data_IF_765272552361
#
_entry.id   IF_765272552361
#
_cell.length_a   1.000
_cell.length_b   1.000
_cell.length_c   1.000
_cell.angle_alpha   90.00
_cell.angle_beta   90.00
_cell.angle_gamma   90.00
#
_symmetry.space_group_name_H-M   'P 1'
#
loop_
_entity.id
_entity.type
_entity.pdbx_description
1 polymer ?
#
# COMPACT_ATOMS: atom_id res chain seq x y z
N UNK A 1 67.02 3.22 -15.66
CA UNK A 1 65.57 2.85 -15.05
C UNK A 1 64.41 2.99 -15.27
N UNK A 2 63.75 2.76 -15.87
CA UNK A 2 62.36 3.25 -16.50
C UNK A 2 61.35 3.18 -15.80
N UNK A 3 60.23 3.85 -14.59
CA UNK A 3 59.19 3.21 -14.28
C UNK A 3 58.03 3.52 -15.18
N UNK A 4 57.66 1.96 -15.55
CA UNK A 4 56.34 2.08 -16.09
C UNK A 4 54.93 2.48 -15.83
N UNK A 5 54.62 3.56 -15.33
CA UNK A 5 53.15 3.63 -15.33
C UNK A 5 51.54 3.16 -15.75
N UNK A 6 51.58 2.05 -15.40
CA UNK A 6 50.00 1.47 -14.77
C UNK A 6 49.34 2.32 -14.86
N UNK A 7 48.07 2.18 -16.15
CA UNK A 7 46.71 3.34 -15.75
C UNK A 7 46.20 1.92 -15.94
N UNK A 8 45.39 1.38 -15.15
CA UNK A 8 44.42 0.34 -15.16
C UNK A 8 42.79 1.25 -15.24
N UNK A 9 41.85 0.55 -16.12
CA UNK A 9 40.53 1.19 -16.04
C UNK A 9 39.72 1.97 -14.89
N UNK A 10 39.16 2.84 -15.44
CA UNK A 10 38.34 3.92 -14.07
C UNK A 10 36.96 2.66 -13.89
N UNK A 11 36.75 2.69 -12.77
CA UNK A 11 35.56 2.01 -12.16
C UNK A 11 34.27 2.31 -12.40
N UNK A 12 34.09 2.85 -13.54
CA UNK A 12 33.07 3.74 -14.54
C UNK A 12 31.90 2.75 -15.37
N UNK A 13 32.75 1.94 -16.11
CA UNK A 13 32.49 0.61 -17.07
C UNK A 13 31.34 -0.14 -16.35
N UNK A 14 31.78 -1.15 -15.19
CA UNK A 14 31.17 -2.07 -15.10
C UNK A 14 29.19 -1.63 -14.58
N UNK A 15 29.21 -0.83 -14.36
CA UNK A 15 27.71 -0.32 -13.60
C UNK A 15 26.67 -0.53 -14.99
N UNK A 16 26.54 -0.02 -15.98
CA UNK A 16 26.12 0.52 -16.77
C UNK A 16 25.69 -1.09 -17.67
N UNK A 17 26.35 -2.15 -17.88
CA UNK A 17 25.74 -3.52 -18.06
C UNK A 17 24.85 -4.34 -17.34
N UNK A 18 24.96 -4.21 -16.00
CA UNK A 18 24.03 -5.12 -15.45
C UNK A 18 22.60 -3.88 -15.70
N UNK A 19 22.41 -3.37 -15.56
CA UNK A 19 21.07 -2.15 -15.17
C UNK A 19 20.32 -2.20 -16.84
N UNK A 20 21.54 -2.95 -17.71
CA UNK A 20 20.28 -3.02 -18.92
C UNK A 20 19.44 -4.81 -19.07
N UNK A 21 19.97 -5.66 -18.14
CA UNK A 21 19.55 -6.81 -18.17
C UNK A 21 17.97 -7.39 -17.30
N UNK A 22 17.80 -6.28 -16.39
CA UNK A 22 16.54 -6.53 -15.55
C UNK A 22 15.66 -6.02 -16.22
N UNK A 23 15.91 -5.05 -16.96
CA UNK A 23 14.35 -4.49 -17.49
C UNK A 23 14.11 -5.54 -19.14
N UNK A 24 14.74 -5.76 -19.60
CA UNK A 24 13.98 -7.15 -20.69
C UNK A 24 13.45 -8.21 -19.46
N UNK A 25 13.73 -8.64 -18.56
CA UNK A 25 12.72 -10.02 -17.95
C UNK A 25 11.76 -9.30 -17.80
N UNK A 26 11.01 -8.19 -17.53
CA UNK A 26 10.06 -7.62 -16.88
C UNK A 26 9.01 -7.45 -17.96
N UNK A 27 9.69 -6.95 -19.31
CA UNK A 27 8.68 -7.11 -20.65
C UNK A 27 8.38 -8.15 -21.07
N UNK A 28 9.52 -9.46 -21.31
CA UNK A 28 8.86 -10.55 -21.64
C UNK A 28 8.26 -11.54 -20.54
N UNK A 29 7.57 -11.54 -19.18
CA UNK A 29 6.97 -11.83 -18.26
C UNK A 29 5.30 -11.17 -18.82
N UNK A 30 5.31 -9.86 -19.25
CA UNK A 30 4.35 -9.05 -19.22
C UNK A 30 3.74 -10.22 -20.46
N UNK A 31 4.27 -10.04 -21.49
CA UNK A 31 4.07 -10.77 -23.14
C UNK A 31 2.99 -12.32 -22.56
N UNK A 32 3.83 -12.91 -21.79
CA UNK A 32 3.21 -14.43 -21.19
C UNK A 32 1.39 -14.69 -21.09
N UNK A 33 1.87 -13.62 -19.73
CA UNK A 33 0.56 -13.31 -19.45
C UNK A 33 -1.14 -12.79 -20.10
N UNK A 34 -0.91 -12.09 -21.29
CA UNK A 34 -1.74 -12.29 -22.44
C UNK A 34 -2.09 -13.35 -23.10
N UNK A 35 -1.46 -14.22 -23.21
CA UNK A 35 -1.84 -15.29 -23.95
C UNK A 35 -2.98 -16.47 -23.36
N UNK A 36 -2.46 -16.52 -22.49
CA UNK A 36 -3.65 -17.75 -21.64
C UNK A 36 -5.01 -17.21 -21.46
N UNK A 37 -5.39 -15.30 -21.17
CA UNK A 37 -7.21 -15.04 -21.51
C UNK A 37 -7.65 -15.78 -22.86
N UNK A 38 -6.91 -15.35 -23.97
CA UNK A 38 -7.93 -15.85 -25.72
C UNK A 38 -7.74 -17.06 -24.81
N UNK A 39 -7.23 -18.28 -24.68
CA UNK A 39 -7.55 -19.96 -25.07
C UNK A 39 -8.77 -20.20 -24.01
N UNK A 40 -9.17 -19.03 -22.69
CA UNK A 40 -10.11 -19.64 -21.80
C UNK A 40 -11.86 -18.93 -22.64
N UNK A 41 -11.68 -18.01 -23.17
CA UNK A 41 -12.63 -17.39 -23.92
C UNK A 41 -13.05 -17.87 -25.48
N UNK A 42 -12.28 -18.67 -25.53
CA UNK A 42 -12.52 -19.96 -26.72
C UNK A 42 -12.97 -20.88 -26.93
N UNK A 43 -13.13 -21.30 -25.68
CA UNK A 43 -13.89 -22.57 -24.91
C UNK A 43 -14.86 -22.59 -24.68
N UNK A 44 -15.28 -21.05 -24.05
CA UNK A 44 -16.50 -20.76 -23.28
C UNK A 44 -18.10 -20.41 -24.06
N UNK A 45 -17.63 -20.67 -25.60
CA UNK A 45 -18.05 -20.02 -26.72
C UNK A 45 -18.61 -21.22 -27.30
N UNK A 46 -18.09 -22.64 -27.39
CA UNK A 46 -18.56 -23.59 -28.46
C UNK A 46 -19.57 -24.76 -27.92
N UNK A 47 -20.01 -24.14 -26.26
CA UNK A 47 -21.48 -25.06 -26.37
C UNK A 47 -22.84 -24.57 -26.10
N UNK A 48 -22.67 -23.37 -26.93
CA UNK A 48 -24.12 -23.00 -27.45
C UNK A 48 -24.58 -23.02 -28.73
N UNK A 49 -25.09 -24.32 -29.20
CA UNK A 49 -25.72 -24.90 -30.30
C UNK A 49 -26.84 -25.81 -30.47
N UNK A 50 -28.19 -25.10 -29.90
CA UNK A 50 -29.57 -25.52 -30.71
C UNK A 50 -30.23 -26.52 -30.07
N UNK A 51 -31.07 -27.05 -30.34
CA UNK A 51 -32.37 -25.31 -30.33
C UNK A 51 -34.01 -26.50 -29.63
N UNK A 52 -34.74 -24.71 -29.68
CA UNK A 52 -36.09 -24.96 -28.98
C UNK A 52 -37.39 -26.09 -29.26
N UNK A 53 -38.68 -26.32 -28.82
CA UNK A 53 -39.28 -25.13 -28.28
C UNK A 53 -40.63 -25.07 -27.69
N UNK A 54 -41.14 -23.77 -27.53
CA UNK A 54 -42.31 -23.04 -27.42
C UNK A 54 -43.22 -23.61 -26.54
N UNK A 55 -43.27 -22.57 -25.11
CA UNK A 55 -45.19 -22.19 -24.87
C UNK A 55 -45.08 -20.90 -23.75
N UNK A 56 -45.09 -19.48 -24.37
CA UNK A 56 -46.75 -18.97 -24.47
C UNK A 56 -47.01 -18.85 -23.00
N UNK A 57 -47.50 -17.20 -22.50
CA UNK A 57 -47.77 -16.73 -21.75
C UNK A 57 -47.43 -16.56 -20.74
N UNK A 58 -47.21 -15.33 -20.04
CA UNK A 58 -47.82 -14.19 -20.18
C UNK A 58 -47.43 -12.73 -19.73
N UNK A 59 -47.92 -11.64 -19.74
CA UNK A 59 -47.31 -9.90 -19.60
C UNK A 59 -47.23 -10.33 -18.60
N UNK A 60 -46.22 -9.62 -17.59
CA UNK A 60 -45.68 -8.83 -16.49
C UNK A 60 -45.18 -7.87 -16.44
N UNK A 61 -45.68 -6.66 -16.96
CA UNK A 61 -44.94 -4.96 -16.50
C UNK A 61 -44.86 -5.04 -14.46
N UNK A 62 -43.59 -4.94 -14.45
CA UNK A 62 -42.94 -4.72 -12.96
C UNK A 62 -41.79 -3.96 -13.40
N UNK A 63 -41.06 -2.29 -13.14
CA UNK A 63 -40.14 -1.74 -12.83
C UNK A 63 -38.90 -2.35 -13.35
N UNK A 64 -38.46 -2.44 -14.35
CA UNK A 64 -36.41 -1.66 -14.42
C UNK A 64 -36.27 -1.66 -13.70
N UNK A 65 -35.29 -2.93 -13.22
CA UNK A 65 -34.09 -2.48 -11.97
C UNK A 65 -33.51 -1.58 -12.40
N UNK A 66 -33.10 -0.23 -11.74
CA UNK A 66 -32.04 0.56 -11.73
C UNK A 66 -30.91 0.38 -12.06
N UNK A 67 -30.24 -0.07 -12.28
CA UNK A 67 -28.65 -0.63 -13.02
C UNK A 67 -27.46 0.58 -12.54
N UNK A 68 -27.69 0.17 -10.87
CA UNK A 68 -26.85 1.60 -10.03
C UNK A 68 -26.65 0.93 -9.06
N UNK A 69 -26.37 -0.67 -8.53
CA UNK A 69 -25.27 -1.15 -7.33
C UNK A 69 -23.97 -1.23 -8.24
N UNK A 70 -23.07 -0.70 -8.87
CA UNK A 70 -21.98 -0.35 -8.82
C UNK A 70 -21.70 -0.81 -7.95
N UNK A 71 -21.44 -2.00 -6.76
CA UNK A 71 -20.57 -2.26 -5.41
C UNK A 71 -19.01 -2.43 -5.96
N UNK A 72 -18.60 -1.12 -5.51
CA UNK A 72 -17.37 -0.58 -5.94
C UNK A 72 -16.93 -1.62 -3.79
N UNK A 73 -16.25 -2.53 -4.40
CA UNK A 73 -15.59 -2.88 -3.17
C UNK A 73 -15.24 -1.90 -2.84
N UNK A 74 -15.45 -1.74 -1.53
CA UNK A 74 -14.87 -0.66 -0.39
C UNK A 74 -13.61 -1.09 -0.04
N UNK A 75 -12.76 -0.52 -1.10
CA UNK A 75 -11.10 -0.67 -1.38
C UNK A 75 -10.95 0.22 -0.66
N UNK A 76 -10.37 -0.42 0.95
CA UNK A 76 -9.60 0.42 1.59
C UNK A 76 -8.83 0.88 1.18
N UNK A 77 -8.69 2.35 1.51
CA UNK A 77 -7.71 3.27 0.79
C UNK A 77 -6.11 2.90 1.09
N UNK A 78 -5.21 3.01 0.48
CA UNK A 78 -3.25 2.59 0.64
C UNK A 78 -3.22 3.13 1.74
N UNK A 79 -2.74 2.61 2.67
CA UNK A 79 -2.03 3.64 3.90
C UNK A 79 -0.91 4.64 3.40
N UNK A 80 -1.03 5.75 3.29
CA UNK A 80 0.28 6.65 3.20
C UNK A 80 0.85 6.89 4.37
N UNK A 81 2.41 6.26 3.92
CA UNK A 81 3.53 6.76 4.70
C UNK A 81 3.65 7.78 5.68
N UNK A 82 3.63 7.94 7.06
CA UNK A 82 3.79 9.12 7.53
C UNK A 82 4.57 8.92 8.79
N UNK A 83 5.75 9.73 8.87
CA UNK A 83 6.05 9.78 10.58
C UNK A 83 5.29 10.25 12.06
N UNK A 84 5.73 10.03 12.84
CA UNK A 84 5.40 10.77 13.49
C UNK A 84 5.11 11.85 14.28
N UNK A 85 6.58 12.99 13.83
CA UNK A 85 6.37 14.02 13.41
C UNK A 85 5.80 14.83 12.65
N UNK A 86 5.39 14.23 11.67
CA UNK A 86 4.44 14.49 10.67
C UNK A 86 3.46 15.01 10.91
N UNK A 87 2.80 14.29 12.10
CA UNK A 87 0.85 14.40 12.55
C UNK A 87 1.16 15.48 13.23
N UNK A 88 1.31 16.56 12.98
CA UNK A 88 1.32 18.28 13.73
C UNK A 88 -0.08 18.85 12.89
N UNK A 89 -1.02 19.20 14.51
CA UNK A 89 -2.20 19.92 14.31
C UNK A 89 -1.89 21.20 12.66
N UNK A 90 -3.07 20.84 11.71
CA UNK A 90 -2.71 21.98 10.38
C UNK A 90 -2.05 21.14 9.21
N UNK A 91 -1.32 19.97 9.50
CA UNK A 91 -0.79 19.46 8.74
C UNK A 91 -1.62 18.78 7.54
N UNK A 92 -1.13 18.94 6.00
CA UNK A 92 -2.14 18.55 5.12
C UNK A 92 -2.55 16.86 5.38
N UNK A 93 -1.86 16.47 6.34
CA UNK A 93 -1.64 14.46 6.93
C UNK A 93 -2.85 14.19 7.86
N UNK A 94 -3.06 15.31 8.99
CA UNK A 94 -3.80 15.45 9.89
C UNK A 94 -5.32 15.76 9.05
N UNK A 95 -6.12 14.61 8.35
CA UNK A 95 -7.40 14.47 7.92
C UNK A 95 -8.00 13.86 8.74
N UNK A 96 -9.49 14.22 8.89
CA UNK A 96 -10.01 13.24 9.75
C UNK A 96 -10.63 12.10 8.30
N UNK A 97 -10.21 10.72 8.95
CA UNK A 97 -10.98 9.48 8.53
C UNK A 97 -9.24 9.23 7.14
N UNK A 98 -8.15 10.13 7.09
CA UNK A 98 -7.20 9.66 6.66
C UNK A 98 -6.43 8.49 7.17
N UNK A 99 -6.14 7.65 5.44
CA UNK A 99 -5.54 6.43 5.52
C UNK A 99 -3.90 6.68 5.88
N UNK A 100 -3.75 6.27 6.81
CA UNK A 100 -2.18 6.80 7.12
C UNK A 100 -1.54 5.08 7.57
N UNK A 101 -0.14 5.10 7.44
CA UNK A 101 1.16 4.49 7.79
C UNK A 101 2.11 4.46 8.29
N UNK A 102 1.59 4.50 9.77
CA UNK A 102 2.80 4.83 10.81
C UNK A 102 3.91 3.82 11.26
N UNK A 103 4.54 4.41 11.68
CA UNK A 103 5.61 3.34 12.35
C UNK A 103 6.37 3.66 13.74
N UNK A 104 7.13 2.84 14.81
CA UNK A 104 7.12 3.75 16.28
C UNK A 104 6.97 2.70 16.87
N UNK A 105 7.59 2.86 18.37
CA UNK A 105 8.28 2.30 18.99
C UNK A 105 7.08 2.22 19.85
N UNK A 106 6.65 0.74 20.28
CA UNK A 106 5.50 0.98 21.45
C UNK A 106 5.87 0.88 22.99
N UNK A 107 5.49 2.07 23.47
CA UNK A 107 5.41 2.27 24.53
C UNK A 107 4.59 1.68 25.52
N UNK A 108 3.63 1.81 25.29
CA UNK A 108 2.23 1.17 25.77
C UNK A 108 1.18 0.64 25.65
N UNK A 109 0.65 -0.48 26.29
CA UNK A 109 -0.32 -1.17 25.88
C UNK A 109 -1.33 -1.47 26.72
N UNK A 110 -2.82 -1.18 26.49
CA UNK A 110 -4.07 -1.12 27.47
C UNK A 110 -4.85 -2.15 26.85
N UNK A 111 -4.71 -3.27 27.59
CA UNK A 111 -5.56 -4.65 27.06
C UNK A 111 -7.14 -4.11 27.39
N UNK A 112 -7.54 -3.56 28.32
CA UNK A 112 -8.84 -3.31 28.57
C UNK A 112 -9.83 -2.47 27.46
N UNK A 113 -8.48 -1.17 27.03
CA UNK A 113 -9.39 -0.14 26.14
C UNK A 113 -8.55 -0.65 25.08
N UNK A 114 -7.89 -1.43 24.83
CA UNK A 114 -7.72 -1.47 23.25
C UNK A 114 -6.63 -0.54 22.34
N UNK A 115 -6.24 0.39 23.33
CA UNK A 115 -5.20 1.87 22.89
C UNK A 115 -3.79 0.94 22.96
N UNK A 116 -2.84 1.37 22.03
CA UNK A 116 -2.12 1.12 22.13
C UNK A 116 -1.05 2.89 22.14
N UNK A 117 0.09 3.04 22.82
CA UNK A 117 0.77 4.28 22.24
C UNK A 117 2.00 3.85 21.89
N UNK A 118 2.17 4.31 20.93
CA UNK A 118 3.73 4.26 20.04
C UNK A 118 4.32 5.79 19.83
N UNK A 119 5.51 5.35 19.75
CA UNK A 119 6.33 6.74 20.05
C UNK A 119 7.74 6.63 19.00
N UNK A 120 7.69 8.03 18.19
CA UNK A 120 8.78 8.00 17.08
C UNK A 120 9.55 9.55 17.17
N UNK A 121 11.11 9.26 17.19
CA UNK A 121 11.80 10.93 17.07
C UNK A 121 10.68 11.94 18.13
N UNK A 122 10.73 11.22 19.34
CA UNK A 122 9.96 12.48 20.12
C UNK A 122 8.41 12.57 20.01
N UNK A 123 8.27 12.48 19.25
CA UNK A 123 6.49 12.45 19.00
C UNK A 123 5.69 10.75 19.42
N UNK A 124 4.35 11.39 19.90
CA UNK A 124 3.69 10.19 20.26
C UNK A 124 2.08 10.03 20.09
N UNK A 125 1.72 8.78 19.28
CA UNK A 125 0.54 8.78 18.76
C UNK A 125 -0.53 7.83 19.45
N UNK A 126 -1.46 7.84 19.58
CA UNK A 126 -2.60 6.53 20.16
C UNK A 126 -2.97 6.28 18.71
N UNK A 127 -3.09 4.58 19.40
CA UNK A 127 -3.47 3.51 18.20
C UNK A 127 -4.84 2.50 18.75
N UNK A 128 -5.54 2.62 18.34
CA UNK A 128 -6.91 1.90 18.89
C UNK A 128 -6.51 0.67 17.83
N UNK A 129 -6.29 -0.61 18.37
CA UNK A 129 -6.33 -1.51 18.05
C UNK A 129 -7.17 -2.92 18.34
N UNK A 130 -8.17 -2.45 18.52
CA UNK A 130 -9.71 -3.28 18.70
C UNK A 130 -9.84 -3.95 17.30
N UNK A 131 -9.49 -3.65 16.49
CA UNK A 131 -9.67 -4.71 15.48
C UNK A 131 -8.44 -5.08 15.03
N UNK A 132 -7.83 -5.72 15.61
CA UNK A 132 -6.66 -6.28 15.18
C UNK A 132 -6.75 -7.64 15.84
N UNK A 133 -6.55 -8.33 14.88
CA UNK A 133 -6.72 -10.03 15.41
C UNK A 133 -5.05 -10.40 15.75
N UNK A 134 -4.71 -11.51 16.83
CA UNK A 134 -3.41 -12.40 16.35
C UNK A 134 -2.21 -11.62 16.72
N UNK A 135 -2.08 -10.28 17.21
CA UNK A 135 -1.07 -9.68 17.37
C UNK A 135 -0.45 -9.81 18.99
N UNK A 136 0.67 -10.08 19.07
CA UNK A 136 1.08 -10.30 20.08
C UNK A 136 1.92 -8.60 20.71
N UNK A 137 1.67 -7.88 21.45
CA UNK A 137 2.20 -6.98 21.71
C UNK A 137 3.21 -7.06 22.79
N UNK A 138 4.45 -6.67 22.16
CA UNK A 138 5.41 -6.24 23.56
C UNK A 138 5.87 -4.84 23.28
N UNK A 139 5.83 -4.30 24.78
CA UNK A 139 6.51 -3.06 24.84
C UNK A 139 7.87 -2.80 24.10
N UNK A 140 8.66 -1.72 23.68
CA UNK A 140 9.80 -1.63 22.98
C UNK A 140 10.16 -2.52 22.34
N UNK A 141 9.14 -2.66 21.38
CA UNK A 141 9.32 -3.28 20.13
C UNK A 141 8.97 -2.33 19.09
N UNK A 142 9.53 -2.17 18.06
CA UNK A 142 8.96 -2.08 17.00
C UNK A 142 7.21 -1.88 15.86
N UNK A 143 6.48 -1.06 16.11
CA UNK A 143 5.07 -1.64 15.07
C UNK A 143 4.99 -0.57 14.14
N UNK A 144 4.66 -1.39 12.84
CA UNK A 144 3.98 -0.33 12.18
C UNK A 144 2.13 -1.20 11.84
N UNK A 145 1.31 0.10 11.71
CA UNK A 145 0.26 0.56 11.90
C UNK A 145 -0.34 0.92 10.67
N UNK A 146 -1.17 0.53 10.37
CA UNK A 146 -1.80 1.21 8.33
C UNK A 146 -3.35 1.42 9.08
N UNK A 147 -3.83 2.53 9.51
CA UNK A 147 -5.52 2.78 10.07
C UNK A 147 -5.80 3.88 9.41
N UNK A 148 -6.89 4.24 9.60
CA UNK A 148 -7.84 5.93 9.46
C UNK A 148 -7.62 6.64 10.52
N UNK A 149 -7.13 7.93 10.15
CA UNK A 149 -6.98 8.65 11.29
C UNK A 149 -8.10 9.50 11.99
N UNK A 150 -8.53 9.09 13.24
CA UNK A 150 -9.12 10.33 14.24
C UNK A 150 -9.18 10.88 14.71
N UNK A 151 -9.58 12.12 14.61
CA UNK A 151 -9.43 13.35 14.98
C UNK A 151 -10.79 13.54 16.37
N UNK A 152 -10.44 13.43 17.65
CA UNK A 152 -11.58 13.99 18.31
C UNK A 152 -11.35 15.61 18.94
N UNK A 153 -12.54 16.12 19.41
CA UNK A 153 -12.73 17.44 19.49
C UNK A 153 -11.86 17.83 20.44
N UNK A 154 -11.23 17.84 21.17
CA UNK A 154 -9.78 18.01 21.83
C UNK A 154 -8.34 18.27 21.14
N UNK A 155 -9.20 17.84 19.60
CA UNK A 155 -7.25 17.67 18.84
C UNK A 155 -6.85 16.55 18.69
N UNK A 156 -7.04 15.70 19.85
CA UNK A 156 -6.21 14.39 19.99
C UNK A 156 -6.40 13.48 19.03
N UNK A 157 -5.25 13.21 18.26
CA UNK A 157 -5.57 12.42 17.36
C UNK A 157 -5.39 10.31 17.47
N UNK A 158 -6.05 9.95 17.15
CA UNK A 158 -6.26 8.38 17.71
C UNK A 158 -6.43 7.44 16.06
N UNK A 159 -5.79 6.69 15.94
CA UNK A 159 -4.98 5.96 14.60
C UNK A 159 -6.09 4.86 14.63
N UNK A 160 -6.99 4.53 14.38
CA UNK A 160 -7.77 3.25 14.27
C UNK A 160 -7.03 1.90 13.34
N UNK A 161 -6.20 1.18 13.31
CA UNK A 161 -5.88 0.33 12.72
C UNK A 161 -6.39 -0.94 12.86
N UNK A 162 -6.46 -0.94 11.19
CA UNK A 162 -6.59 -2.09 10.39
C UNK A 162 -5.48 -3.23 10.56
N UNK A 163 -4.29 -3.13 10.40
CA UNK A 163 -3.21 -3.57 10.47
C UNK A 163 -1.99 -3.54 11.16
N UNK A 164 -1.67 -4.02 12.05
CA UNK A 164 -0.39 -4.42 12.86
C UNK A 164 0.65 -5.46 12.45
N UNK A 165 1.78 -4.82 12.54
CA UNK A 165 2.65 -5.97 12.29
C UNK A 165 4.06 -5.15 13.19
N UNK A 166 4.80 -6.25 13.70
CA UNK A 166 6.07 -6.08 14.49
C UNK A 166 6.64 -6.15 13.32
N UNK A 167 7.60 -5.21 13.33
CA UNK A 167 8.95 -4.84 12.21
C UNK A 167 10.25 -4.64 13.16
N UNK A 168 10.48 -5.54 14.09
CA UNK A 168 11.66 -6.02 14.89
C UNK A 168 12.89 -6.02 13.84
N UNK A 169 13.78 -5.25 14.04
CA UNK A 169 15.40 -5.16 13.09
C UNK A 169 15.10 -4.49 11.72
N UNK A 170 13.68 -3.34 11.66
CA UNK A 170 13.92 -2.67 10.46
C UNK A 170 15.37 -1.49 10.75
N UNK A 171 15.93 -1.07 10.05
CA UNK A 171 16.64 0.05 10.49
C UNK A 171 15.68 1.35 9.89
N UNK A 172 15.20 2.12 11.18
CA UNK A 172 14.64 3.39 10.95
C UNK A 172 14.68 4.21 10.09
N UNK A 173 16.12 4.39 10.51
CA UNK A 173 16.93 5.43 9.43
C UNK A 173 16.77 5.21 7.87
N UNK A 174 17.33 4.36 7.69
CA UNK A 174 16.95 3.64 6.01
C UNK A 174 15.60 3.66 5.68
N UNK A 175 14.62 3.36 6.68
CA UNK A 175 13.25 3.25 6.11
C UNK A 175 12.88 5.00 5.65
N UNK A 176 13.03 6.06 7.15
CA UNK A 176 13.12 7.54 6.98
C UNK A 176 13.31 7.93 5.65
N UNK A 177 15.00 7.11 5.03
CA UNK A 177 15.58 8.09 3.71
C UNK A 177 14.22 7.01 2.86
N UNK A 178 14.72 6.00 3.07
CA UNK A 178 13.72 5.63 1.73
C UNK A 178 12.38 6.52 1.31
N UNK A 179 11.57 6.54 2.59
CA UNK A 179 10.40 7.41 2.17
C UNK A 179 10.34 8.90 1.46
N UNK A 180 11.44 9.59 2.11
CA UNK A 180 12.19 10.89 1.56
C UNK A 180 12.03 10.87 -0.07
N UNK A 181 13.10 9.54 -0.49
CA UNK A 181 13.05 9.20 -1.56
C UNK A 181 12.10 8.66 -2.55
N UNK A 182 11.14 8.38 -2.00
CA UNK A 182 9.69 7.75 -2.60
C UNK A 182 9.05 9.36 -3.19
N UNK A 183 8.65 10.19 -1.93
CA UNK A 183 8.11 11.11 -1.94
C UNK A 183 8.55 11.86 -3.10
N UNK A 184 9.74 12.58 -2.79
CA UNK A 184 10.50 12.85 -4.05
C UNK A 184 10.26 12.51 -5.69
N UNK A 185 10.15 11.16 -5.84
CA UNK A 185 10.07 10.59 -6.85
C UNK A 185 8.43 10.93 -7.18
N UNK A 186 7.14 10.79 -5.98
CA UNK A 186 6.38 10.86 -6.78
C UNK A 186 5.91 12.10 -6.93
N UNK A 187 6.70 13.26 -6.19
CA UNK A 187 6.45 14.92 -6.59
C UNK A 187 6.70 14.61 -7.83
N UNK A 188 7.79 14.35 -8.80
CA UNK A 188 8.41 14.78 -9.84
C UNK A 188 7.44 13.68 -10.82
N UNK A 189 6.56 12.85 -10.50
CA UNK A 189 5.61 12.31 -11.89
C UNK A 189 4.71 13.10 -11.39
N UNK A 190 3.98 13.50 -10.43
CA UNK A 190 3.18 14.39 -10.44
C UNK A 190 3.44 15.74 -11.41
N UNK A 191 4.66 16.60 -11.14
CA UNK A 191 4.96 17.70 -12.40
C UNK A 191 5.27 17.35 -13.16
N UNK A 192 5.69 16.15 -14.29
CA UNK A 192 5.44 15.71 -15.28
C UNK A 192 4.44 15.45 -16.18
N UNK A 193 2.93 15.01 -15.28
CA UNK A 193 1.78 15.01 -15.75
C UNK A 193 0.55 16.71 -15.62
N UNK A 194 1.15 16.69 -15.20
CA UNK A 194 0.77 18.40 -15.05
C UNK A 194 0.96 19.15 -16.39
#
# INVERSE_FOLDING_TARGET
MGFVSWHGPTRSAVYSVVIRERRQMHIRWLRKTRLSERKVRRAAAADDASPHPRAAGEQEERGRPSRLESGTILLSLPGVPVTLQELEPFSELFRQGASLRVTGVLQSYDLNSAIAVIQDGGASLKVDTQHLRDINFRSNSTYQFIGELLIKPDNDAILQARIGRNVDGIDLNLYQQSLLIRRQYEAQLRSRRA
#
